data_IF_126328502371
#
_entry.id   IF_126328502371
#
_cell.length_a   1.000
_cell.length_b   1.000
_cell.length_c   1.000
_cell.angle_alpha   90.00
_cell.angle_beta   90.00
_cell.angle_gamma   90.00
#
_symmetry.space_group_name_H-M   'P 1'
#
loop_
_entity.id
_entity.type
_entity.pdbx_description
1 polymer ?
#
# COMPACT_ATOMS: atom_id res chain seq x y z
N UNK A 1 15.92 14.52 -23.01
CA UNK A 1 15.95 13.28 -22.77
C UNK A 1 15.08 12.51 -23.86
N UNK A 2 13.92 13.66 -24.01
CA UNK A 2 12.89 12.67 -25.09
C UNK A 2 13.00 13.06 -26.08
N UNK A 3 13.99 13.05 -27.19
CA UNK A 3 13.97 13.47 -28.67
C UNK A 3 13.50 12.73 -29.55
N UNK A 4 14.13 10.70 -29.15
CA UNK A 4 13.63 9.88 -30.56
C UNK A 4 12.56 8.85 -29.33
N UNK A 5 11.40 8.43 -29.92
CA UNK A 5 10.65 7.53 -29.32
C UNK A 5 11.23 6.21 -29.11
N UNK A 6 12.51 5.67 -30.30
CA UNK A 6 12.67 4.50 -30.01
C UNK A 6 13.84 4.77 -28.65
N UNK A 7 14.34 5.84 -28.31
CA UNK A 7 15.18 6.13 -27.17
C UNK A 7 14.47 5.97 -25.67
N UNK A 8 13.10 6.48 -26.27
CA UNK A 8 11.96 6.50 -24.97
C UNK A 8 11.72 5.46 -24.49
N UNK A 9 11.25 4.83 -25.48
CA UNK A 9 11.11 3.18 -25.46
C UNK A 9 11.81 2.10 -24.63
N UNK A 10 13.21 2.55 -25.19
CA UNK A 10 14.40 1.40 -24.83
C UNK A 10 14.78 2.27 -23.07
N UNK A 11 14.38 3.30 -22.56
CA UNK A 11 14.83 3.88 -21.33
C UNK A 11 13.53 3.43 -20.38
N UNK A 12 12.37 3.33 -20.82
CA UNK A 12 11.42 2.92 -20.06
C UNK A 12 11.77 1.46 -19.98
N UNK A 13 11.67 0.39 -20.66
CA UNK A 13 12.47 -0.97 -20.87
C UNK A 13 13.66 -1.04 -19.86
N UNK A 14 14.58 -0.52 -20.09
CA UNK A 14 15.64 -0.57 -19.32
C UNK A 14 15.26 0.23 -17.62
N UNK A 15 14.69 0.95 -17.50
CA UNK A 15 14.39 1.30 -16.28
C UNK A 15 13.73 0.28 -15.21
N UNK A 16 12.65 -0.27 -16.71
CA UNK A 16 11.53 -1.51 -15.52
C UNK A 16 11.87 -2.86 -15.52
N UNK A 17 13.13 -3.15 -16.21
CA UNK A 17 13.95 -3.92 -16.13
C UNK A 17 14.81 -4.67 -15.27
N UNK A 18 15.55 -2.81 -14.82
CA UNK A 18 16.43 -3.16 -14.17
C UNK A 18 16.48 -2.42 -12.62
N UNK A 19 15.08 -2.65 -11.47
CA UNK A 19 15.07 -2.19 -10.30
C UNK A 19 13.22 -3.01 -9.70
N UNK A 20 12.94 -3.62 -10.35
CA UNK A 20 11.73 -4.04 -9.48
C UNK A 20 11.47 -5.49 -9.21
N UNK A 21 11.36 -5.71 -8.39
CA UNK A 21 10.85 -7.51 -7.89
C UNK A 21 9.51 -7.39 -8.68
N UNK A 22 9.81 -9.40 -8.84
CA UNK A 22 8.80 -10.13 -9.90
C UNK A 22 7.34 -9.87 -9.42
N UNK A 23 6.84 -9.75 -8.45
CA UNK A 23 5.22 -9.99 -8.36
C UNK A 23 4.47 -8.61 -9.20
N UNK A 24 4.83 -7.56 -9.43
CA UNK A 24 4.01 -6.29 -9.60
C UNK A 24 4.34 -6.11 -11.45
N UNK A 25 5.25 -6.53 -11.63
CA UNK A 25 6.26 -6.21 -13.31
C UNK A 25 5.72 -7.07 -14.22
N UNK A 26 5.22 -8.12 -13.55
CA UNK A 26 4.42 -9.35 -14.82
C UNK A 26 3.89 -8.86 -15.56
N UNK A 27 2.61 -8.11 -14.91
CA UNK A 27 1.38 -7.19 -15.32
C UNK A 27 2.22 -6.08 -16.82
N UNK A 28 2.92 -5.05 -15.82
CA UNK A 28 3.93 -3.84 -16.69
C UNK A 28 4.74 -4.69 -17.62
N UNK A 29 5.34 -5.60 -17.24
CA UNK A 29 6.48 -6.00 -18.31
C UNK A 29 5.72 -6.88 -19.61
N UNK A 30 4.14 -7.60 -19.47
CA UNK A 30 3.49 -8.02 -20.49
C UNK A 30 3.12 -6.88 -21.16
N UNK A 31 2.26 -6.01 -20.19
CA UNK A 31 1.65 -4.81 -20.75
C UNK A 31 3.18 -4.03 -21.91
N UNK A 32 4.24 -3.90 -21.39
CA UNK A 32 5.26 -3.19 -22.16
C UNK A 32 5.26 -3.96 -23.32
N UNK A 33 5.84 -5.61 -23.29
CA UNK A 33 6.19 -6.26 -24.46
C UNK A 33 4.75 -5.96 -25.26
N UNK A 34 3.76 -6.56 -25.20
CA UNK A 34 2.73 -6.26 -26.63
C UNK A 34 2.40 -4.70 -26.86
N UNK A 35 3.23 -3.99 -26.93
CA UNK A 35 3.69 -2.97 -27.70
C UNK A 35 3.04 -1.66 -26.93
N UNK A 36 2.65 -1.77 -25.64
CA UNK A 36 2.79 -0.70 -24.81
C UNK A 36 3.87 0.58 -24.37
N UNK A 37 4.80 -0.31 -24.88
CA UNK A 37 6.75 0.92 -24.57
C UNK A 37 6.06 1.62 -25.37
N UNK A 38 5.83 1.50 -26.66
CA UNK A 38 5.81 2.34 -28.13
C UNK A 38 4.42 3.46 -27.88
N UNK A 39 3.26 2.73 -27.96
CA UNK A 39 1.74 3.62 -27.25
C UNK A 39 2.21 4.39 -26.54
N UNK A 40 3.23 4.18 -25.47
CA UNK A 40 3.31 5.01 -24.12
C UNK A 40 4.39 6.31 -24.61
N UNK A 41 5.61 5.77 -25.48
CA UNK A 41 6.55 6.80 -26.23
C UNK A 41 5.77 7.86 -27.07
N UNK A 42 5.16 7.36 -28.02
CA UNK A 42 4.15 7.88 -28.84
C UNK A 42 3.04 9.23 -28.15
N UNK A 43 2.43 8.76 -26.56
CA UNK A 43 1.73 9.74 -26.07
C UNK A 43 2.70 10.88 -25.80
N UNK A 44 4.01 10.29 -25.18
CA UNK A 44 4.71 11.53 -24.85
C UNK A 44 5.45 12.15 -25.74
N UNK A 45 5.58 11.64 -27.53
CA UNK A 45 5.97 12.14 -28.00
C UNK A 45 4.73 13.16 -28.16
N UNK A 46 3.10 12.92 -28.35
CA UNK A 46 2.02 14.06 -28.51
C UNK A 46 2.17 15.21 -27.64
N UNK A 47 2.43 14.53 -26.03
CA UNK A 47 2.37 16.00 -25.64
C UNK A 47 3.59 16.91 -25.20
N UNK A 48 4.55 16.33 -25.51
CA UNK A 48 5.87 17.12 -26.18
C UNK A 48 5.48 18.15 -27.34
N UNK A 49 5.11 17.88 -28.26
CA UNK A 49 4.82 18.45 -29.44
C UNK A 49 3.63 19.44 -29.04
N UNK A 50 2.71 19.45 -28.08
CA UNK A 50 1.74 20.38 -28.02
C UNK A 50 2.22 21.26 -26.78
N UNK A 51 3.55 21.28 -26.41
CA UNK A 51 3.86 22.26 -25.46
C UNK A 51 3.84 22.08 -23.52
N UNK A 52 3.48 20.62 -23.93
CA UNK A 52 2.69 20.67 -22.27
C UNK A 52 3.57 20.67 -21.63
N UNK A 53 4.81 21.10 -21.55
CA UNK A 53 6.14 20.74 -20.38
C UNK A 53 6.37 22.42 -20.46
N UNK A 54 5.79 23.36 -21.14
CA UNK A 54 5.81 24.79 -20.82
C UNK A 54 3.98 25.24 -20.23
N UNK A 55 3.21 24.68 -20.70
CA UNK A 55 1.88 24.26 -19.74
C UNK A 55 1.86 23.74 -18.45
N UNK A 56 2.88 22.63 -18.00
CA UNK A 56 2.62 22.13 -16.56
C UNK A 56 3.82 22.76 -15.43
N UNK A 57 4.45 23.39 -16.28
CA UNK A 57 5.42 24.56 -15.97
C UNK A 57 4.82 25.90 -15.19
N UNK A 58 3.58 26.55 -16.52
CA UNK A 58 3.27 27.50 -15.93
C UNK A 58 1.93 27.27 -15.03
N UNK A 59 1.25 26.72 -15.52
CA UNK A 59 -0.02 26.18 -14.72
C UNK A 59 -0.41 24.95 -13.98
N UNK A 60 0.53 24.29 -13.75
CA UNK A 60 0.05 22.99 -12.99
C UNK A 60 1.52 23.21 -11.70
N UNK A 61 2.52 23.23 -12.27
CA UNK A 61 3.88 22.94 -11.19
C UNK A 61 3.41 24.09 -10.00
N UNK A 62 2.89 25.10 -10.43
CA UNK A 62 2.72 26.22 -9.02
C UNK A 62 1.63 25.73 -8.13
N UNK A 63 0.89 24.68 -8.33
CA UNK A 63 -0.35 24.29 -7.80
C UNK A 63 0.04 23.22 -7.40
N UNK A 64 0.85 22.52 -7.85
CA UNK A 64 1.84 20.97 -7.12
C UNK A 64 2.41 21.31 -6.35
N UNK A 65 3.25 22.17 -6.64
CA UNK A 65 4.70 23.10 -5.77
C UNK A 65 3.88 23.32 -4.15
N UNK A 66 2.53 24.22 -4.15
CA UNK A 66 2.13 24.26 -2.78
C UNK A 66 1.69 23.19 -1.92
N UNK A 67 0.78 22.23 -2.74
CA UNK A 67 0.70 20.87 -2.05
C UNK A 67 1.45 20.33 -1.60
N UNK A 68 2.48 20.20 -2.33
CA UNK A 68 3.67 19.09 -2.15
C UNK A 68 4.66 19.64 -0.25
N UNK A 69 4.76 20.80 -0.68
CA UNK A 69 4.86 21.78 0.45
C UNK A 69 4.23 21.54 1.84
N UNK A 70 3.07 21.45 1.62
CA UNK A 70 2.29 21.19 2.31
C UNK A 70 2.31 19.69 3.12
N UNK A 71 2.10 18.40 2.33
CA UNK A 71 2.72 17.43 2.54
C UNK A 71 4.23 16.89 2.95
N UNK A 72 5.28 17.61 2.12
CA UNK A 72 6.45 17.62 3.02
C UNK A 72 6.33 18.37 4.50
N UNK A 73 5.15 19.43 4.80
CA UNK A 73 5.51 18.96 6.27
C UNK A 73 4.96 18.36 7.08
N UNK A 74 3.47 17.81 6.16
CA UNK A 74 2.68 16.59 6.85
C UNK A 74 3.55 15.96 7.38
N UNK A 75 4.74 14.82 6.73
CA UNK A 75 5.38 13.65 6.52
C UNK A 75 6.79 14.28 7.57
N UNK A 76 7.84 15.45 7.32
CA UNK A 76 8.52 16.01 8.86
C UNK A 76 8.16 15.81 10.13
N UNK A 77 6.76 16.21 10.00
CA UNK A 77 6.09 15.72 11.63
C UNK A 77 6.14 14.07 12.17
N UNK A 78 6.34 13.41 11.15
CA UNK A 78 6.59 11.67 11.66
C UNK A 78 7.69 11.54 12.30
N UNK A 79 7.30 10.66 13.17
CA UNK A 79 8.39 10.01 13.49
C UNK A 79 8.51 8.29 12.58
N UNK A 80 9.52 8.78 11.27
CA UNK A 80 9.92 7.40 10.53
C UNK A 80 10.66 6.18 11.08
N UNK A 81 11.66 6.78 11.99
CA UNK A 81 12.36 5.61 12.57
C UNK A 81 11.66 4.63 13.74
N UNK A 82 10.36 5.24 14.36
CA UNK A 82 9.64 4.41 15.00
C UNK A 82 8.83 3.66 13.51
N UNK A 83 8.44 4.22 12.63
CA UNK A 83 7.19 3.54 11.92
C UNK A 83 8.36 2.46 11.50
N UNK A 84 9.13 2.80 10.66
CA UNK A 84 10.27 1.52 10.31
C UNK A 84 10.90 0.52 11.00
N UNK A 85 11.73 0.81 12.50
CA UNK A 85 10.96 -0.55 12.83
C UNK A 85 10.39 -0.71 13.74
N UNK A 86 9.15 -0.50 13.75
CA UNK A 86 7.81 -1.37 14.01
C UNK A 86 7.21 -2.20 12.68
N UNK A 87 7.93 -1.70 11.68
CA UNK A 87 7.31 -2.64 10.58
C UNK A 87 8.47 -3.62 10.42
N UNK A 88 9.76 -3.08 10.52
CA UNK A 88 10.90 -4.31 10.56
C UNK A 88 10.56 -5.51 11.47
N UNK A 89 9.93 -5.13 12.98
CA UNK A 89 9.17 -5.92 13.63
C UNK A 89 8.40 -7.12 12.92
N UNK A 90 7.18 -6.55 12.65
CA UNK A 90 6.26 -7.26 12.36
C UNK A 90 6.51 -8.04 11.33
N UNK A 91 7.16 -7.33 10.18
CA UNK A 91 7.25 -8.10 8.90
C UNK A 91 8.34 -9.17 8.95
N UNK A 92 9.47 -9.07 10.58
CA UNK A 92 10.99 -10.09 10.49
C UNK A 92 11.60 -9.87 9.45
N UNK A 93 11.71 -8.56 8.84
CA UNK A 93 12.41 -8.21 7.30
C UNK A 93 13.73 -7.89 7.97
N UNK A 94 14.31 -7.38 7.31
CA UNK A 94 15.85 -6.54 7.20
C UNK A 94 15.15 -5.21 7.10
N UNK A 95 16.08 -4.12 8.19
CA UNK A 95 15.39 -3.06 8.55
C UNK A 95 14.89 -2.43 6.77
N UNK A 96 13.69 -1.72 6.84
CA UNK A 96 13.50 -0.30 5.75
C UNK A 96 13.81 0.65 6.41
N UNK A 97 15.27 1.28 5.81
CA UNK A 97 15.79 2.41 6.24
C UNK A 97 15.40 3.53 5.48
N UNK A 98 14.68 3.52 4.50
CA UNK A 98 14.15 4.60 3.43
C UNK A 98 12.48 4.13 2.94
N UNK A 99 11.93 5.34 2.70
CA UNK A 99 11.02 5.38 1.77
C UNK A 99 10.94 6.18 0.79
N UNK A 100 10.59 6.24 -0.51
CA UNK A 100 10.52 7.29 -1.22
C UNK A 100 8.95 7.60 -1.66
N UNK A 101 8.09 8.76 -1.15
CA UNK A 101 6.88 8.89 -1.09
C UNK A 101 6.64 9.80 -2.72
N UNK A 102 6.21 9.24 -3.12
CA UNK A 102 5.66 9.88 -4.75
C UNK A 102 4.24 10.40 -4.89
N UNK A 103 3.85 11.90 -4.97
CA UNK A 103 2.37 12.15 -4.49
C UNK A 103 2.33 12.20 -6.15
N UNK A 104 1.10 11.89 -6.20
CA UNK A 104 0.46 12.01 -7.57
C UNK A 104 -0.91 12.69 -7.97
N UNK A 105 -0.97 13.36 -8.69
CA UNK A 105 -2.00 14.51 -8.92
C UNK A 105 -3.06 13.81 -10.07
N UNK A 106 -2.45 12.81 -10.55
CA UNK A 106 -3.27 12.17 -11.61
C UNK A 106 -3.41 10.65 -11.78
N UNK A 107 -3.39 10.31 -11.02
CA UNK A 107 -3.07 8.63 -10.64
C UNK A 107 -4.72 8.31 -10.05
N UNK A 108 -4.94 7.27 -10.39
CA UNK A 108 -6.29 6.28 -9.69
C UNK A 108 -6.40 7.12 -8.37
N UNK A 109 -7.39 6.82 -7.21
CA UNK A 109 -7.44 7.35 -6.04
C UNK A 109 -6.91 6.56 -5.12
N UNK A 110 -5.82 5.24 -5.66
CA UNK A 110 -5.56 4.53 -4.59
C UNK A 110 -3.67 4.49 -4.93
N UNK A 111 -3.18 4.38 -3.43
CA UNK A 111 -2.06 4.00 -3.61
C UNK A 111 -1.36 3.03 -3.55
N UNK A 112 -0.42 2.31 -3.87
CA UNK A 112 0.36 1.89 -4.16
C UNK A 112 1.70 1.36 -3.95
N UNK A 113 2.30 0.32 -4.00
CA UNK A 113 3.85 0.03 -3.57
C UNK A 113 4.98 -0.46 -4.58
N UNK A 114 5.79 0.03 -4.48
CA UNK A 114 6.97 -0.95 -5.35
C UNK A 114 8.51 -1.10 -4.28
N UNK A 115 8.48 -2.40 -4.09
CA UNK A 115 9.49 -2.66 -3.17
C UNK A 115 10.80 -2.98 -3.92
N UNK A 116 12.15 -2.37 -3.73
CA UNK A 116 13.32 -2.98 -4.36
C UNK A 116 14.65 -2.42 -3.22
N UNK A 117 14.33 -3.62 -3.25
CA UNK A 117 15.47 -3.91 -1.68
C UNK A 117 15.37 -3.34 -0.85
N UNK A 118 16.48 -2.33 0.04
CA UNK A 118 16.16 -1.86 1.26
C UNK A 118 14.92 -0.42 1.22
N UNK A 119 14.44 -0.10 -0.02
CA UNK A 119 13.67 0.63 -0.24
C UNK A 119 12.42 0.92 -0.54
N UNK A 120 11.43 1.61 -0.29
CA UNK A 120 10.14 1.61 -0.44
C UNK A 120 9.90 2.45 -1.27
N UNK A 121 9.08 2.52 -2.28
CA UNK A 121 8.40 3.87 -3.24
C UNK A 121 6.93 3.57 -2.91
N UNK A 122 6.08 4.62 -2.55
CA UNK A 122 5.39 4.55 -2.20
C UNK A 122 4.70 5.57 -3.41
N UNK A 123 3.48 5.36 -3.98
CA UNK A 123 2.54 6.17 -4.39
C UNK A 123 0.98 6.34 -3.65
N UNK A 124 1.51 7.69 -3.60
CA UNK A 124 -0.29 8.50 -2.60
C UNK A 124 -0.59 9.41 -3.70
N UNK A 125 -1.96 8.91 -3.44
CA UNK A 125 -2.74 10.56 -4.50
C UNK A 125 -2.68 11.48 -3.33
N UNK A 126 -2.48 13.19 -4.34
CA UNK A 126 -2.34 14.06 -3.49
C UNK A 126 -3.45 14.52 -2.84
N UNK A 127 -4.88 14.24 -2.95
CA UNK A 127 -5.76 14.13 -2.19
C UNK A 127 -5.80 13.57 -0.36
N UNK A 128 -4.96 12.54 -0.81
CA UNK A 128 -4.90 11.94 0.91
C UNK A 128 -4.95 12.69 1.71
N UNK A 129 -5.69 12.12 2.98
CA UNK A 129 -6.11 13.15 3.79
C UNK A 129 -5.09 12.35 5.24
N UNK A 130 -4.65 11.65 5.13
CA UNK A 130 -3.44 10.61 6.03
C UNK A 130 -2.87 10.15 5.15
N UNK A 131 -1.46 10.38 5.44
CA UNK A 131 -0.57 10.12 4.47
C UNK A 131 0.27 8.92 5.62
N UNK A 132 -0.06 9.21 6.71
CA UNK A 132 0.91 8.09 8.39
C UNK A 132 0.20 6.88 7.81
N UNK A 133 -0.80 7.24 7.74
CA UNK A 133 -1.94 5.82 8.03
C UNK A 133 -1.71 4.60 5.99
N UNK A 134 -1.40 5.72 5.27
CA UNK A 134 -1.36 5.26 3.69
C UNK A 134 0.12 4.62 3.95
N UNK A 135 1.28 5.17 4.10
CA UNK A 135 2.31 4.56 4.45
C UNK A 135 2.40 3.69 5.32
N UNK A 136 2.27 3.10 6.28
CA UNK A 136 1.72 1.98 7.64
C UNK A 136 1.68 0.95 6.71
N UNK A 137 0.25 1.42 6.07
CA UNK A 137 -0.68 0.31 5.59
C UNK A 137 0.64 -0.26 3.89
N UNK A 138 1.05 0.92 3.13
CA UNK A 138 1.91 0.21 2.26
C UNK A 138 3.26 -0.65 2.31
N UNK A 139 3.36 -0.21 3.72
CA UNK A 139 4.92 -0.69 4.11
C UNK A 139 4.35 -2.32 4.81
N UNK A 140 3.35 -2.60 4.75
CA UNK A 140 2.90 -4.09 5.68
C UNK A 140 2.44 -4.94 4.00
N UNK A 141 2.13 -4.78 2.92
CA UNK A 141 2.24 -5.52 2.02
C UNK A 141 3.46 -6.55 1.92
N UNK A 142 2.84 -7.63 1.44
CA UNK A 142 3.54 -9.02 0.94
C UNK A 142 3.78 -9.24 2.03
N UNK A 143 3.77 -9.62 3.41
CA UNK A 143 3.89 -10.19 4.55
C UNK A 143 3.80 -11.92 4.44
N UNK A 144 2.33 -11.86 4.40
CA UNK A 144 1.35 -13.16 4.33
C UNK A 144 2.19 -14.34 3.79
N UNK A 145 2.47 -15.42 4.32
CA UNK A 145 2.74 -16.52 3.70
C UNK A 145 1.75 -17.38 3.14
N UNK A 146 2.38 -18.02 2.70
CA UNK A 146 1.13 -19.49 1.97
C UNK A 146 0.11 -20.04 2.91
N UNK A 147 0.70 -20.55 3.95
CA UNK A 147 0.17 -21.09 4.86
C UNK A 147 -1.09 -19.48 6.26
N UNK A 148 -0.87 -19.22 5.87
CA UNK A 148 -1.23 -17.87 6.63
C UNK A 148 -3.10 -17.53 5.95
N UNK A 149 -2.72 -17.69 4.05
CA UNK A 149 -3.39 -17.60 3.58
C UNK A 149 -4.49 -18.55 3.13
N UNK A 150 -3.82 -20.17 3.00
CA UNK A 150 -5.03 -21.04 3.72
C UNK A 150 -5.78 -21.18 4.69
N UNK A 151 -5.17 -20.94 5.82
CA UNK A 151 -6.02 -20.43 7.28
C UNK A 151 -7.37 -19.49 6.95
N UNK A 152 -6.47 -17.99 6.27
CA UNK A 152 -7.24 -17.25 6.19
C UNK A 152 -9.02 -17.62 4.97
N UNK A 153 -8.96 -18.20 4.42
CA UNK A 153 -9.56 -18.78 3.30
C UNK A 153 -10.61 -19.66 3.89
N UNK A 154 -10.02 -20.94 4.80
CA UNK A 154 -10.75 -21.52 5.54
C UNK A 154 -11.90 -20.91 6.63
N UNK A 155 -10.93 -19.91 7.29
CA UNK A 155 -11.64 -18.94 7.90
C UNK A 155 -12.80 -18.06 7.72
N UNK A 156 -12.40 -17.95 6.29
CA UNK A 156 -13.36 -17.05 5.33
C UNK A 156 -14.65 -18.46 5.45
N UNK A 157 -14.43 -19.35 4.74
CA UNK A 157 -15.47 -20.59 4.38
C UNK A 157 -16.72 -21.14 5.60
N UNK A 158 -15.99 -20.40 6.95
CA UNK A 158 -16.39 -20.81 8.22
C UNK A 158 -17.98 -20.16 8.29
N UNK A 159 -18.10 -18.96 8.07
CA UNK A 159 -19.15 -17.93 7.78
C UNK A 159 -19.78 -17.72 6.37
N UNK A 160 -21.36 -17.31 6.59
CA UNK A 160 -21.63 -16.62 5.31
C UNK A 160 -21.67 -15.37 5.14
N UNK A 161 -21.50 -15.09 6.36
CA UNK A 161 -20.79 -13.23 6.08
C UNK A 161 -20.07 -13.13 6.41
N UNK A 162 -18.88 -13.91 6.52
CA UNK A 162 -17.15 -13.62 5.83
C UNK A 162 -17.00 -13.97 4.67
N UNK A 163 -17.67 -14.75 4.10
CA UNK A 163 -18.37 -14.83 2.48
C UNK A 163 -18.50 -13.71 1.69
N UNK A 164 -19.12 -13.08 2.03
CA UNK A 164 -20.28 -11.93 2.03
C UNK A 164 -19.16 -10.76 1.93
N UNK A 165 -18.28 -10.68 2.62
CA UNK A 165 -17.76 -9.18 3.24
C UNK A 165 -16.75 -9.59 2.36
N UNK A 166 -15.76 -10.99 2.13
CA UNK A 166 -14.51 -11.59 1.40
C UNK A 166 -15.20 -10.95 -0.12
N UNK A 167 -16.16 -11.37 -0.54
CA UNK A 167 -16.86 -11.37 -2.05
C UNK A 167 -16.60 -9.88 -2.23
N UNK A 168 -16.87 -9.14 -1.62
CA UNK A 168 -17.08 -7.85 -1.54
C UNK A 168 -15.88 -6.93 -1.54
N UNK A 169 -14.93 -7.99 -0.77
CA UNK A 169 -12.91 -7.07 -1.13
C UNK A 169 -13.08 -7.17 -1.83
N UNK A 170 -13.14 -8.64 -2.81
CA UNK A 170 -11.93 -8.51 -4.44
C UNK A 170 -13.01 -7.77 -5.23
N UNK A 171 -14.12 -8.35 -5.31
CA UNK A 171 -15.32 -7.60 -6.56
C UNK A 171 -15.50 -5.83 -6.69
N UNK A 172 -15.83 -5.72 -5.25
CA UNK A 172 -15.93 -3.80 -5.50
C UNK A 172 -14.35 -3.58 -5.06
N UNK A 173 -13.25 -4.32 -4.42
CA UNK A 173 -12.39 -2.78 -4.10
C UNK A 173 -11.42 -3.22 -4.83
N UNK A 174 -10.96 -4.48 -5.37
CA UNK A 174 -9.70 -5.75 -5.97
C UNK A 174 -8.90 -5.65 -5.10
N UNK A 175 -9.20 -6.13 -3.72
CA UNK A 175 -8.29 -6.03 -2.41
C UNK A 175 -7.98 -7.88 -3.00
N UNK A 176 -6.44 -8.30 -1.88
CA UNK A 176 -5.93 -9.30 -1.81
C UNK A 176 -6.70 -10.16 -1.01
N UNK A 177 -6.40 -11.41 -0.21
CA UNK A 177 -6.40 -12.24 0.55
C UNK A 177 -5.35 -11.62 1.79
N UNK A 178 -4.77 -10.60 1.98
CA UNK A 178 -3.52 -10.14 2.78
C UNK A 178 -4.53 -8.91 3.25
N UNK A 179 -5.28 -8.11 2.81
CA UNK A 179 -5.89 -6.73 3.08
C UNK A 179 -6.31 -6.61 4.42
N UNK A 180 -6.78 -7.54 4.81
CA UNK A 180 -7.68 -7.52 6.18
C UNK A 180 -6.57 -7.84 7.14
N UNK A 181 -6.00 -7.85 6.78
CA UNK A 181 -4.73 -8.06 8.07
C UNK A 181 -3.59 -7.18 7.68
N UNK A 182 -3.29 -6.63 6.23
CA UNK A 182 -2.84 -5.21 6.38
C UNK A 182 -3.33 -4.00 7.06
N UNK A 183 -4.42 -4.13 7.05
CA UNK A 183 -5.34 -3.03 8.10
C UNK A 183 -4.99 -2.88 8.78
N UNK A 184 -5.20 -4.19 9.67
CA UNK A 184 -5.12 -4.77 10.85
C UNK A 184 -3.48 -4.02 11.59
N UNK A 185 -2.59 -4.13 10.61
CA UNK A 185 -1.14 -3.57 11.02
C UNK A 185 -0.98 -2.21 10.38
N UNK A 186 -1.69 -1.80 9.53
CA UNK A 186 -1.89 -0.40 9.35
C UNK A 186 -2.36 0.43 10.88
N UNK A 187 -3.85 0.23 11.55
CA UNK A 187 -4.35 0.60 12.48
C UNK A 187 -3.73 0.67 13.86
N UNK A 188 -2.71 -0.58 14.09
CA UNK A 188 -1.79 -1.04 15.14
C UNK A 188 -0.96 -0.29 15.42
N UNK A 189 0.12 0.45 13.63
CA UNK A 189 1.16 1.11 13.78
C UNK A 189 0.59 2.52 14.18
N UNK A 190 -0.15 2.78 13.50
CA UNK A 190 -1.23 4.32 13.83
C UNK A 190 -1.64 4.24 15.38
N UNK A 191 -1.75 3.50 16.18
CA UNK A 191 -1.87 3.40 17.75
C UNK A 191 -0.54 3.85 17.91
N UNK A 192 0.43 2.78 17.62
CA UNK A 192 1.54 3.22 18.21
C UNK A 192 2.33 4.13 17.67
N UNK A 193 2.13 4.83 17.44
CA UNK A 193 2.66 6.17 16.72
C UNK A 193 2.25 7.71 17.82
N UNK A 194 1.20 7.38 18.31
CA UNK A 194 0.82 8.10 19.54
C UNK A 194 -0.68 9.00 18.95
N UNK A 195 -0.53 9.60 17.41
CA UNK A 195 -0.69 10.41 17.19
C UNK A 195 -2.79 10.15 16.89
N UNK A 196 -3.33 8.60 16.80
CA UNK A 196 -4.51 8.06 16.81
C UNK A 196 -4.99 7.41 18.08
N UNK A 197 -6.09 7.90 18.90
CA UNK A 197 -6.93 6.75 19.99
C UNK A 197 -7.38 6.00 19.17
N UNK A 198 -7.70 4.79 20.09
CA UNK A 198 -8.06 3.23 20.10
C UNK A 198 -9.39 3.77 19.93
N UNK A 199 -10.11 4.63 19.60
CA UNK A 199 -11.65 4.69 19.63
C UNK A 199 -11.78 5.31 18.01
N UNK A 200 -10.93 6.19 17.75
CA UNK A 200 -10.80 6.46 16.35
C UNK A 200 -10.41 5.82 15.22
N UNK A 201 -9.80 4.72 15.57
CA UNK A 201 -9.23 4.03 15.16
C UNK A 201 -9.87 2.33 15.00
N UNK A 202 -11.06 2.33 15.70
CA UNK A 202 -11.95 1.09 15.77
C UNK A 202 -12.92 1.83 15.08
N UNK A 203 -13.56 2.52 15.25
CA UNK A 203 -14.39 3.49 14.03
C UNK A 203 -13.88 3.86 12.81
N UNK A 204 -12.63 3.82 12.61
CA UNK A 204 -12.30 3.90 11.41
C UNK A 204 -12.22 2.24 10.21
N UNK A 205 -11.44 1.24 11.51
CA UNK A 205 -11.35 -0.14 11.01
C UNK A 205 -12.92 -0.54 10.35
N UNK A 206 -14.02 -0.01 11.66
CA UNK A 206 -15.62 -0.58 11.34
C UNK A 206 -16.05 0.11 10.49
N UNK A 207 -15.60 1.46 10.15
CA UNK A 207 -16.65 1.28 8.47
C UNK A 207 -15.72 1.49 7.05
N UNK A 208 -14.52 0.73 7.14
CA UNK A 208 -13.62 1.11 6.21
C UNK A 208 -14.48 -0.41 5.12
N UNK A 209 -13.87 0.04 3.86
CA UNK A 209 -15.17 -0.42 2.80
C UNK A 209 -16.57 -0.97 3.20
N UNK A 210 -17.19 0.23 3.89
CA UNK A 210 -18.57 -0.23 3.70
C UNK A 210 -18.69 -1.42 5.39
N UNK A 211 -17.91 -1.52 6.02
CA UNK A 211 -17.95 -2.73 7.31
C UNK A 211 -17.91 -3.89 6.82
N UNK A 212 -17.17 -4.36 5.36
CA UNK A 212 -16.75 -5.57 4.94
C UNK A 212 -15.33 -6.22 5.39
N UNK A 213 -14.68 -5.75 6.07
CA UNK A 213 -13.25 -6.25 6.94
C UNK A 213 -13.23 -6.38 8.44
N UNK A 214 -14.45 -7.46 9.02
CA UNK A 214 -14.59 -8.05 10.23
C UNK A 214 -13.27 -8.42 10.95
N UNK A 215 -12.38 -9.26 9.98
CA UNK A 215 -11.06 -9.98 10.30
C UNK A 215 -10.37 -8.91 11.04
N UNK A 216 -10.09 -8.20 9.94
CA UNK A 216 -9.33 -6.86 10.07
C UNK A 216 -9.92 -6.31 11.48
N UNK A 217 -10.54 -5.89 11.99
CA UNK A 217 -11.06 -5.24 13.55
C UNK A 217 -10.59 -6.25 14.84
N UNK A 218 -11.21 -7.23 14.22
CA UNK A 218 -10.83 -8.53 15.54
C UNK A 218 -9.32 -8.52 15.17
N UNK A 219 -8.40 -8.57 14.45
CA UNK A 219 -7.11 -8.90 14.55
C UNK A 219 -6.90 -7.63 15.24
N UNK A 220 -6.93 -6.48 14.68
CA UNK A 220 -6.79 -4.98 15.29
C UNK A 220 -6.72 -5.05 16.61
N UNK A 221 -8.51 -5.72 17.21
CA UNK A 221 -8.58 -5.77 18.70
C UNK A 221 -7.44 -7.19 20.09
N UNK A 222 -7.33 -8.09 18.67
CA UNK A 222 -5.81 -8.67 19.53
C UNK A 222 -4.39 -8.29 19.57
N UNK A 223 -4.11 -7.54 18.63
CA UNK A 223 -2.98 -6.74 18.69
C UNK A 223 -2.53 -5.43 19.67
N UNK A 224 -4.19 -5.15 20.04
CA UNK A 224 -4.18 -4.67 21.30
C UNK A 224 -3.63 -4.78 22.92
N UNK A 225 -4.30 -5.70 22.61
CA UNK A 225 -3.87 -6.80 23.88
C UNK A 225 -2.27 -7.69 24.23
N UNK A 226 -1.87 -7.67 22.91
CA UNK A 226 -0.34 -7.84 23.03
C UNK A 226 0.18 -7.33 24.37
N UNK A 227 1.30 -7.44 25.20
CA UNK A 227 1.96 -6.89 26.13
C UNK A 227 3.40 -6.17 25.11
N UNK A 228 3.46 -6.37 24.21
CA UNK A 228 4.90 -6.41 23.04
C UNK A 228 4.00 -6.20 21.58
N UNK A 229 5.22 -5.14 20.74
CA UNK A 229 4.66 -5.96 19.13
C UNK A 229 4.93 -7.10 19.17
N UNK A 230 4.25 -7.78 17.97
CA UNK A 230 5.16 -9.05 17.58
C UNK A 230 6.08 -9.38 16.52
N UNK A 231 7.32 -10.01 16.88
CA UNK A 231 8.17 -9.99 16.37
C UNK A 231 8.31 -10.85 14.85
N UNK A 232 6.86 -11.21 14.82
CA UNK A 232 6.51 -12.12 13.37
C UNK A 232 5.27 -11.79 13.15
N UNK A 233 4.32 -11.13 12.34
CA UNK A 233 3.42 -10.83 12.33
C UNK A 233 2.43 -12.32 11.47
N UNK A 234 2.72 -12.69 10.76
CA UNK A 234 2.53 -13.90 9.81
C UNK A 234 2.61 -15.15 10.70
N UNK A 235 3.82 -15.42 11.65
CA UNK A 235 3.71 -15.98 12.57
C UNK A 235 2.84 -16.01 13.66
N UNK A 236 2.62 -14.99 13.93
CA UNK A 236 1.50 -14.42 15.43
C UNK A 236 -0.02 -14.37 14.63
N UNK A 237 -0.31 -14.24 13.68
CA UNK A 237 -1.56 -14.78 12.96
C UNK A 237 -1.76 -16.12 12.62
N UNK A 238 -0.83 -16.79 12.40
CA UNK A 238 -0.84 -18.14 12.20
C UNK A 238 -1.55 -18.69 13.78
N UNK A 239 -0.80 -18.47 14.47
CA UNK A 239 -0.78 -18.78 16.25
C UNK A 239 -2.61 -18.41 16.91
N UNK A 240 -2.85 -17.01 15.90
CA UNK A 240 -3.95 -16.68 16.65
C UNK A 240 -5.29 -17.82 15.78
N UNK A 241 -5.03 -18.33 14.65
CA UNK A 241 -6.16 -18.51 13.83
C UNK A 241 -6.06 -20.54 14.50
N UNK A 242 -4.84 -20.74 15.14
CA UNK A 242 -4.68 -22.07 15.54
C UNK A 242 -5.26 -22.26 16.75
N UNK A 243 -5.39 -21.04 17.38
CA UNK A 243 -5.86 -21.20 18.82
C UNK A 243 -7.41 -20.68 18.74
N UNK A 244 -7.95 -20.75 17.75
CA UNK A 244 -9.42 -20.38 17.67
C UNK A 244 -9.97 -18.76 18.40
N UNK A 245 -8.74 -18.05 18.63
CA UNK A 245 -9.36 -16.52 18.95
C UNK A 245 -9.55 -15.75 17.73
N UNK A 246 -9.71 -15.76 16.49
CA UNK A 246 -9.96 -14.72 15.44
C UNK A 246 -11.42 -15.47 15.35
N UNK A 247 -12.65 -15.52 15.86
CA UNK A 247 -13.87 -15.60 15.78
C UNK A 247 -14.94 -14.13 15.84
N UNK A 248 -15.21 -13.83 14.70
CA UNK A 248 -16.14 -13.12 14.37
C UNK A 248 -17.40 -13.57 14.97
N UNK A 249 -18.12 -12.72 15.51
CA UNK A 249 -19.54 -13.01 16.03
C UNK A 249 -19.90 -12.99 14.67
N UNK A 250 -21.42 -14.12 14.81
CA UNK A 250 -22.15 -14.00 13.61
C UNK A 250 -23.26 -12.66 13.71
#
# INVERSE_FOLDING_TARGET
MFHNPRKIEKTVKERITGGFTASYIYPVLEWLNDGYASLYAKRLTVLRNIGFEGIYKERIFPMVDSEMKQKEAEVAGYNADLLFRNVSLLKKSSVITSANIYVSFFSAPTAFTLYGGSFLTCFCPAGAVDFYSIIAHELMHGFASEKLTELYRKHVESSEKLKACHRALLEDYQSGDEEEFVMAAEYYLCYLSGNYSKEQLLNKAEKRYGGNCPTSVAVFELLLQEPQIPEDYDKWLIEQFEGNKLSVCD
#
